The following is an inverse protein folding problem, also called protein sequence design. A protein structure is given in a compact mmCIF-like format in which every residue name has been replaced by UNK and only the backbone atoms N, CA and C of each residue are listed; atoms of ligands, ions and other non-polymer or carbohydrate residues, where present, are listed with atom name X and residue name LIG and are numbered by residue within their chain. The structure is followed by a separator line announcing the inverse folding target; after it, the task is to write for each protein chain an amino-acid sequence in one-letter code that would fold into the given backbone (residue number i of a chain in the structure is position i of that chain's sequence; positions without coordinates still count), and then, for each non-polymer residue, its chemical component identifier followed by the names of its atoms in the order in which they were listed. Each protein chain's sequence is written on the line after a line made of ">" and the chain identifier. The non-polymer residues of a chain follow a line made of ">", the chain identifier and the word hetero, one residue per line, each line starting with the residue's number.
data_IF_843486291599
#
_entry.id   IF_843486291599
#
_cell.length_a   1.000
_cell.length_b   1.000
_cell.length_c   1.000
_cell.angle_alpha   90.00
_cell.angle_beta   90.00
_cell.angle_gamma   90.00
#
_symmetry.space_group_name_H-M   'P 1'
#
loop_
_entity.id
_entity.type
_entity.pdbx_description
1 polymer ?
#
# COMPACT_ATOMS: atom_id res chain seq x y z
N UNK A 1 -32.76 0.61 2.44
CA UNK A 1 -32.43 -0.62 2.05
C UNK A 1 -32.82 -1.84 2.25
N UNK A 2 -33.39 -2.55 1.02
CA UNK A 2 -33.48 -3.92 1.48
C UNK A 2 -32.67 -5.11 2.02
N UNK A 3 -32.48 -6.30 2.50
CA UNK A 3 -31.55 -7.13 3.49
C UNK A 3 -30.66 -7.51 2.31
N UNK A 4 -30.78 -7.37 1.03
CA UNK A 4 -29.86 -7.95 0.40
C UNK A 4 -29.34 -6.84 -0.63
N UNK A 5 -28.89 -5.61 -0.22
CA UNK A 5 -27.99 -4.23 -0.80
C UNK A 5 -26.91 -4.46 -0.97
N UNK A 6 -26.36 -4.78 -2.21
CA UNK A 6 -24.76 -4.39 -2.58
C UNK A 6 -24.63 -3.29 -3.39
N UNK A 7 -23.75 -2.62 -3.37
CA UNK A 7 -23.16 -1.44 -3.90
C UNK A 7 -21.92 -2.08 -4.71
N UNK A 8 -22.03 -2.19 -5.87
CA UNK A 8 -21.24 -2.64 -7.28
C UNK A 8 -20.52 -1.42 -8.06
N UNK A 9 -19.41 -1.53 -8.10
CA UNK A 9 -18.48 -0.82 -8.85
C UNK A 9 -18.36 -1.35 -10.53
N UNK A 10 -18.67 -1.62 -11.48
CA UNK A 10 -18.30 -2.09 -12.82
C UNK A 10 -17.48 -1.62 -13.54
N UNK A 11 -16.52 -1.86 -14.01
CA UNK A 11 -15.24 -1.37 -15.14
C UNK A 11 -14.70 -0.17 -14.77
N UNK A 12 -14.62 0.18 -13.67
CA UNK A 12 -14.08 2.02 -13.83
C UNK A 12 -13.14 1.91 -14.03
N UNK A 13 -12.95 2.87 -14.64
CA UNK A 13 -11.77 3.69 -15.49
C UNK A 13 -11.51 4.94 -15.08
N UNK A 14 -10.59 5.41 -14.27
CA UNK A 14 -10.07 6.89 -13.93
C UNK A 14 -8.98 7.46 -14.07
N UNK A 15 -8.48 8.47 -14.31
CA UNK A 15 -7.26 9.22 -14.81
C UNK A 15 -7.33 10.73 -14.14
N UNK A 16 -6.79 11.23 -13.50
CA UNK A 16 -6.45 12.49 -12.91
C UNK A 16 -5.82 13.32 -14.01
N UNK A 17 -6.27 14.56 -14.25
CA UNK A 17 -6.26 15.45 -15.41
C UNK A 17 -4.32 15.82 -15.52
N UNK A 18 -3.89 15.55 -14.77
CA UNK A 18 -2.66 16.08 -14.52
C UNK A 18 -1.48 14.65 -15.43
N UNK A 19 -2.48 13.19 -14.92
CA UNK A 19 -1.61 11.79 -15.13
C UNK A 19 -1.50 11.36 -16.54
N UNK A 20 -0.60 10.81 -17.19
CA UNK A 20 -0.57 9.99 -18.15
C UNK A 20 -1.29 8.92 -18.11
N UNK A 21 -1.56 8.19 -17.68
CA UNK A 21 -1.86 6.87 -17.68
C UNK A 21 -2.91 6.83 -16.39
N UNK A 22 -3.86 6.04 -16.84
CA UNK A 22 -4.91 5.78 -15.50
C UNK A 22 -4.61 5.04 -14.34
N UNK A 23 -5.06 5.99 -13.14
CA UNK A 23 -4.72 5.77 -11.91
C UNK A 23 -5.74 4.39 -12.15
N UNK A 24 -6.68 3.56 -11.95
CA UNK A 24 -8.03 2.78 -11.63
C UNK A 24 -8.20 2.31 -13.34
N UNK A 25 -8.19 0.98 -13.98
CA UNK A 25 -8.40 0.63 -15.14
C UNK A 25 -9.01 -0.63 -15.38
N UNK A 26 -10.68 -0.38 -15.43
CA UNK A 26 -10.98 -1.69 -15.56
C UNK A 26 -11.09 -2.43 -14.47
N UNK A 27 -11.76 -2.22 -12.77
CA UNK A 27 -12.03 -2.36 -11.81
C UNK A 27 -13.13 -2.32 -11.65
N UNK A 28 -13.36 -3.67 -11.32
CA UNK A 28 -14.51 -4.16 -10.79
C UNK A 28 -14.54 -4.30 -9.10
N UNK A 29 -15.22 -4.47 -8.97
CA UNK A 29 -15.51 -4.35 -7.09
C UNK A 29 -16.79 -4.37 -6.58
N UNK A 30 -17.36 -5.28 -5.65
CA UNK A 30 -18.52 -5.14 -4.98
C UNK A 30 -18.49 -5.41 -3.23
N UNK A 31 -19.28 -4.15 -3.16
CA UNK A 31 -19.78 -4.38 -1.34
C UNK A 31 -20.64 -4.80 -0.58
N UNK A 32 -20.74 -5.69 0.10
CA UNK A 32 -21.99 -6.20 0.39
C UNK A 32 -21.99 -5.24 2.08
N UNK A 33 -23.67 -5.90 2.30
CA UNK A 33 -23.66 -5.44 3.72
C UNK A 33 -23.11 -5.46 4.68
N UNK A 34 -22.87 -5.09 5.59
CA UNK A 34 -21.14 -5.42 6.92
C UNK A 34 -20.22 -4.51 6.65
N UNK A 35 -19.13 -4.52 7.03
CA UNK A 35 -17.81 -3.83 7.16
C UNK A 35 -16.85 -4.72 5.36
N UNK A 36 -16.37 -3.82 4.74
CA UNK A 36 -15.33 -4.63 3.81
C UNK A 36 -14.43 -3.57 4.07
N UNK A 37 -13.29 -4.04 4.25
CA UNK A 37 -11.78 -3.42 4.34
C UNK A 37 -11.31 -2.90 2.92
N UNK A 38 -10.70 -2.38 2.65
CA UNK A 38 -10.02 -1.48 1.42
C UNK A 38 -8.50 -1.54 1.44
N UNK A 39 -7.81 -2.76 1.42
CA UNK A 39 -6.27 -2.64 1.16
C UNK A 39 -5.62 -2.62 0.14
N UNK A 40 -4.47 -2.49 0.57
CA UNK A 40 -3.74 -1.97 -1.19
C UNK A 40 -2.43 -1.19 -0.99
N UNK A 41 -1.18 -0.89 -1.29
CA UNK A 41 0.08 0.08 -1.44
C UNK A 41 -1.05 1.89 -1.05
N UNK A 42 -0.11 2.24 -0.50
CA UNK A 42 -0.28 3.78 -1.01
C UNK A 42 -0.39 4.29 -2.16
N UNK A 43 -1.34 5.28 -2.59
CA UNK A 43 -1.07 5.29 -3.87
C UNK A 43 -2.13 5.14 -5.07
N UNK A 44 -2.28 3.49 -4.85
CA UNK A 44 -2.85 2.43 -5.82
C UNK A 44 -4.54 3.37 -6.35
N UNK A 45 -4.68 3.79 -5.86
CA UNK A 45 -6.27 4.29 -6.07
C UNK A 45 -7.22 3.73 -5.01
N UNK A 46 -7.16 3.90 -3.69
CA UNK A 46 -7.95 3.12 -2.76
C UNK A 46 -8.86 4.64 -2.23
N UNK A 47 -8.13 5.40 -2.20
CA UNK A 47 -9.28 6.48 -1.45
C UNK A 47 -10.21 6.62 -3.17
N UNK A 48 -9.50 6.96 -4.30
CA UNK A 48 -10.29 7.86 -5.60
C UNK A 48 -11.58 6.76 -5.63
N UNK A 49 -11.28 5.12 -5.62
CA UNK A 49 -12.28 4.18 -5.89
C UNK A 49 -13.06 4.37 -4.72
N UNK A 50 -13.41 4.54 -3.64
CA UNK A 50 -14.18 5.03 -2.66
C UNK A 50 -15.16 6.28 -2.70
N UNK A 51 -14.14 7.00 -3.56
CA UNK A 51 -15.32 8.65 -3.30
C UNK A 51 -15.95 8.88 -5.08
N UNK A 52 -15.05 7.16 -5.64
CA UNK A 52 -16.32 7.30 -7.28
C UNK A 52 -17.65 6.70 -6.57
N UNK A 53 -17.39 5.63 -5.36
CA UNK A 53 -18.43 4.50 -4.83
C UNK A 53 -19.49 5.22 -4.43
N UNK A 54 -19.25 6.33 -3.55
CA UNK A 54 -20.08 7.43 -3.28
C UNK A 54 -20.69 8.78 -4.24
N UNK A 55 -19.87 8.69 -5.12
CA UNK A 55 -20.86 10.20 -5.81
C UNK A 55 -19.48 11.12 -5.72
N UNK A 56 -18.38 11.55 -4.84
CA UNK A 56 -17.62 12.64 -5.00
C UNK A 56 -16.57 12.81 -6.22
N UNK A 57 -16.68 11.36 -6.99
CA UNK A 57 -15.88 11.78 -8.48
C UNK A 57 -16.57 10.81 -9.28
N UNK A 58 -16.34 11.47 -10.40
CA UNK A 58 -17.07 10.44 -11.33
C UNK A 58 -15.84 10.28 -11.82
N UNK A 59 -16.04 9.14 -12.46
CA UNK A 59 -15.15 7.77 -13.06
C UNK A 59 -15.18 8.40 -14.65
N UNK A 60 -14.20 8.26 -15.38
CA UNK A 60 -14.24 8.13 -16.85
C UNK A 60 -14.64 7.06 -17.64
N UNK A 61 -14.97 6.69 -17.38
CA UNK A 61 -16.36 5.45 -17.46
C UNK A 61 -16.37 3.99 -16.72
N UNK A 62 -17.47 3.62 -16.74
CA UNK A 62 -17.72 1.96 -15.95
C UNK A 62 -19.58 2.71 -15.38
N UNK A 63 -19.66 2.22 -14.52
CA UNK A 63 -21.00 2.16 -13.91
C UNK A 63 -20.97 1.86 -12.09
N UNK A 64 -21.92 2.64 -11.36
CA UNK A 64 -21.69 2.26 -10.13
C UNK A 64 -23.49 2.18 -9.80
N UNK A 65 -23.53 1.05 -9.23
CA UNK A 65 -24.65 0.38 -8.60
C UNK A 65 -25.37 0.21 -7.76
N UNK A 66 -26.62 0.13 -6.51
CA UNK A 66 -27.40 1.79 -6.91
C UNK A 66 -26.54 2.62 -7.47
N UNK A 67 -27.15 3.74 -8.31
CA UNK A 67 -26.79 5.16 -8.44
C UNK A 67 -26.01 5.98 -7.11
N UNK A 68 -24.97 6.91 -6.88
CA UNK A 68 -24.66 7.17 -6.19
C UNK A 68 -25.91 8.52 -5.71
N UNK A 69 -26.35 9.05 -6.30
CA UNK A 69 -27.61 10.42 -6.39
C UNK A 69 -28.40 9.19 -5.28
N UNK A 70 -28.90 8.24 -5.63
CA UNK A 70 -29.80 7.42 -4.81
C UNK A 70 -30.15 7.50 -3.33
N UNK A 71 -28.28 7.23 -2.99
CA UNK A 71 -27.50 6.83 -1.80
C UNK A 71 -27.66 8.01 -0.78
N UNK A 72 -27.94 7.83 0.67
CA UNK A 72 -26.97 8.60 1.77
C UNK A 72 -26.05 7.86 1.94
N UNK A 73 -24.56 8.77 1.51
CA UNK A 73 -23.34 8.18 1.84
C UNK A 73 -22.70 9.17 2.79
N UNK A 74 -22.16 8.28 3.92
CA UNK A 74 -21.32 9.15 5.14
C UNK A 74 -20.29 9.08 5.11
N UNK A 75 -19.26 9.81 4.95
CA UNK A 75 -17.98 10.10 4.48
C UNK A 75 -17.08 10.84 5.57
N UNK A 76 -16.23 9.73 6.44
CA UNK A 76 -14.96 10.32 7.11
C UNK A 76 -13.79 10.56 6.52
N UNK A 77 -13.02 11.63 5.60
CA UNK A 77 -11.72 11.54 5.28
C UNK A 77 -10.74 11.23 6.11
N UNK A 78 -9.47 11.59 5.73
CA UNK A 78 -8.10 11.20 6.65
C UNK A 78 -7.96 11.81 7.34
N UNK A 79 -7.96 13.32 6.80
CA UNK A 79 -8.18 14.43 7.73
C UNK A 79 -8.85 14.80 8.19
N UNK A 80 -8.24 15.69 9.60
CA UNK A 80 -9.18 16.30 10.49
C UNK A 80 -9.20 17.70 10.14
N UNK A 81 -8.72 18.39 9.58
CA UNK A 81 -8.76 19.98 9.38
C UNK A 81 -9.22 20.42 9.25
N UNK A 82 -11.03 20.21 8.76
CA UNK A 82 -12.23 20.70 8.31
C UNK A 82 -13.32 20.10 9.33
N UNK A 83 -14.10 20.62 9.42
CA UNK A 83 -15.15 20.21 10.28
C UNK A 83 -16.41 19.81 9.63
N UNK A 84 -16.89 18.41 9.90
CA UNK A 84 -18.40 17.70 9.26
C UNK A 84 -19.11 19.07 8.69
N UNK A 85 -19.75 18.66 6.94
CA UNK A 85 -20.61 19.85 6.63
C UNK A 85 -22.15 19.46 7.65
N UNK A 86 -22.58 18.50 8.47
CA UNK A 86 -23.35 18.33 9.16
C UNK A 86 -23.71 18.30 10.59
N UNK A 87 -21.87 19.48 11.05
CA UNK A 87 -21.46 19.50 12.64
C UNK A 87 -23.08 19.62 13.23
N UNK A 88 -23.25 20.75 12.84
CA UNK A 88 -24.59 21.91 13.53
C UNK A 88 -25.94 21.01 13.61
N UNK A 89 -26.01 20.41 12.30
CA UNK A 89 -27.68 19.24 12.22
C UNK A 89 -27.10 18.24 13.59
N UNK A 90 -25.94 17.10 13.85
CA UNK A 90 -25.51 16.78 14.53
C UNK A 90 -25.33 17.21 16.05
N UNK A 91 -24.74 18.47 16.50
CA UNK A 91 -25.09 19.29 17.52
C UNK A 91 -26.47 19.65 18.58
N UNK A 92 -27.06 19.53 17.70
CA UNK A 92 -29.08 19.66 17.85
C UNK A 92 -29.53 18.62 17.90
N UNK A 93 -28.72 17.07 17.39
CA UNK A 93 -29.63 15.96 17.29
C UNK A 93 -29.81 15.24 18.88
N UNK A 94 -30.58 15.24 19.29
CA UNK A 94 -30.57 14.63 20.78
C UNK A 94 -31.66 13.02 20.75
N UNK A 95 -32.32 12.63 19.23
CA UNK A 95 -32.69 11.28 19.03
C UNK A 95 -31.76 10.31 19.54
N UNK A 96 -32.53 9.02 20.08
CA UNK A 96 -32.09 7.99 20.46
C UNK A 96 -31.08 7.21 20.22
N UNK A 97 -30.86 7.51 18.27
CA UNK A 97 -29.71 7.11 17.57
C UNK A 97 -28.60 7.70 17.62
N UNK A 98 -28.30 8.94 17.69
CA UNK A 98 -27.52 9.83 17.87
C UNK A 98 -26.93 10.32 19.18
N UNK A 99 -27.66 9.92 20.12
CA UNK A 99 -27.14 9.63 21.78
C UNK A 99 -26.06 8.55 21.93
N UNK A 100 -26.75 7.11 21.13
CA UNK A 100 -25.68 5.88 20.59
C UNK A 100 -24.83 6.15 20.68
N UNK A 101 -24.85 6.93 19.55
CA UNK A 101 -23.42 7.23 18.88
C UNK A 101 -22.44 7.83 19.47
N UNK A 102 -23.25 8.88 19.74
CA UNK A 102 -22.43 9.82 21.26
C UNK A 102 -21.75 8.71 22.13
N UNK A 103 -22.89 7.85 22.99
CA UNK A 103 -22.12 7.54 23.53
C UNK A 103 -20.76 6.20 23.08
N UNK A 104 -21.67 5.45 22.24
CA UNK A 104 -20.59 4.49 21.45
C UNK A 104 -19.26 5.40 20.99
N UNK A 105 -19.07 6.60 20.92
CA UNK A 105 -17.73 7.24 20.59
C UNK A 105 -17.02 7.83 21.64
N UNK A 106 -17.80 8.02 22.74
CA UNK A 106 -17.41 8.65 24.10
C UNK A 106 -17.58 10.27 23.68
N UNK A 107 -18.45 10.71 22.77
CA UNK A 107 -18.49 12.03 22.58
C UNK A 107 -18.82 12.69 23.51
N UNK A 108 -18.03 13.76 24.23
CA UNK A 108 -18.50 15.16 24.94
C UNK A 108 -19.35 15.46 23.89
N UNK A 109 -20.49 16.76 25.20
CA UNK A 109 -21.84 17.09 24.82
C UNK A 109 -21.56 18.34 24.03
N UNK A 110 -20.23 19.26 24.58
CA UNK A 110 -19.44 19.98 24.50
C UNK A 110 -18.71 20.24 23.12
N UNK A 111 -18.44 18.61 22.79
CA UNK A 111 -17.25 18.76 21.08
C UNK A 111 -17.80 19.33 19.91
N UNK A 112 -19.10 19.53 20.12
CA UNK A 112 -19.27 20.10 18.66
C UNK A 112 -18.96 21.68 18.35
N UNK A 113 -19.28 22.30 19.96
CA UNK A 113 -19.17 23.76 19.79
C UNK A 113 -17.62 24.25 20.19
N UNK A 114 -17.15 23.13 20.56
CA UNK A 114 -15.39 23.34 20.34
C UNK A 114 -13.96 22.34 19.08
N UNK A 115 -15.06 21.91 17.97
CA UNK A 115 -14.46 21.30 17.36
C UNK A 115 -12.49 21.60 17.29
N UNK A 116 -12.73 23.12 16.76
CA UNK A 116 -11.17 23.70 16.69
C UNK A 116 -10.44 23.18 17.94
N UNK A 117 -10.61 22.86 18.98
CA UNK A 117 -9.95 22.68 19.69
C UNK A 117 -9.70 21.13 20.47
N UNK A 118 -10.37 20.27 19.49
CA UNK A 118 -10.38 18.84 20.21
C UNK A 118 -8.75 18.43 19.52
N UNK A 119 -8.75 17.64 20.16
CA UNK A 119 -7.05 16.95 19.93
C UNK A 119 -7.31 15.94 18.67
N UNK A 120 -6.63 15.51 18.05
CA UNK A 120 -6.64 14.93 16.74
C UNK A 120 -7.74 13.47 17.19
N UNK A 121 -7.63 12.66 17.87
CA UNK A 121 -8.56 11.21 18.57
C UNK A 121 -9.67 11.94 18.24
N UNK A 122 -10.08 13.45 19.19
CA UNK A 122 -11.34 13.51 19.28
C UNK A 122 -11.98 14.03 18.22
N UNK A 123 -11.43 15.18 17.39
CA UNK A 123 -11.63 15.47 16.14
C UNK A 123 -12.06 14.37 15.27
N UNK A 124 -11.34 12.79 15.29
CA UNK A 124 -11.39 12.12 14.37
C UNK A 124 -12.84 11.22 14.63
N UNK A 125 -13.16 10.70 16.21
CA UNK A 125 -14.89 10.55 16.67
C UNK A 125 -15.49 11.45 16.52
N UNK A 126 -15.29 12.51 16.32
CA UNK A 126 -16.37 13.62 15.75
C UNK A 126 -16.68 13.21 14.39
N UNK A 127 -15.73 13.28 13.64
CA UNK A 127 -16.40 13.40 12.39
C UNK A 127 -16.70 12.12 11.87
N UNK A 128 -16.01 10.73 12.64
CA UNK A 128 -17.40 9.36 12.44
C UNK A 128 -18.58 9.39 12.70
N UNK A 129 -18.84 10.33 14.42
CA UNK A 129 -19.94 10.44 14.67
C UNK A 129 -20.90 11.26 13.87
N UNK A 130 -20.50 12.51 13.00
CA UNK A 130 -21.27 13.30 12.30
C UNK A 130 -21.71 12.48 10.79
N UNK A 131 -20.51 11.63 10.89
CA UNK A 131 -20.98 10.74 9.35
C UNK A 131 -22.33 9.58 9.85
N UNK A 132 -21.89 9.10 10.43
CA UNK A 132 -23.30 7.99 11.03
C UNK A 132 -24.45 8.56 11.49
N UNK A 133 -24.57 9.72 11.86
CA UNK A 133 -25.81 10.82 12.49
C UNK A 133 -26.26 10.80 10.98
N UNK A 134 -25.89 11.08 9.98
CA UNK A 134 -26.84 10.85 8.53
C UNK A 134 -27.25 9.89 8.32
N UNK A 135 -27.47 8.62 9.06
CA UNK A 135 -28.04 7.65 9.02
C UNK A 135 -27.39 6.54 7.47
N UNK A 136 -26.49 6.44 7.07
CA UNK A 136 -25.97 6.58 5.76
C UNK A 136 -26.58 4.99 5.71
N UNK A 137 -26.87 4.70 3.84
CA UNK A 137 -26.95 3.58 3.43
C UNK A 137 -25.21 2.23 2.87
N UNK A 138 -24.52 3.96 2.77
CA UNK A 138 -23.27 3.25 2.74
C UNK A 138 -22.45 5.19 3.91
N UNK A 139 -21.42 4.05 4.84
CA UNK A 139 -20.04 4.60 5.08
C UNK A 139 -18.90 3.86 4.68
N UNK A 140 -18.49 5.48 4.56
CA UNK A 140 -16.62 5.09 3.79
C UNK A 140 -15.98 5.88 4.92
N UNK A 141 -15.11 5.14 5.77
CA UNK A 141 -14.35 5.51 6.68
C UNK A 141 -12.82 5.30 5.84
N UNK A 142 -12.07 7.12 5.60
CA UNK A 142 -10.81 6.87 5.38
C UNK A 142 -9.88 7.01 6.14
N UNK A 143 -8.52 5.91 6.35
CA UNK A 143 -7.78 5.83 7.62
C UNK A 143 -8.49 6.02 8.82
N UNK A 144 -9.22 6.00 9.61
CA UNK A 144 -10.39 6.45 10.69
C UNK A 144 -9.07 6.20 12.15
N UNK A 145 -8.04 5.78 11.92
CA UNK A 145 -6.92 5.24 12.68
C UNK A 145 -6.03 5.62 12.81
N UNK A 146 -5.90 6.47 11.75
CA UNK A 146 -4.71 7.10 11.93
C UNK A 146 -4.30 8.31 12.89
N UNK A 147 -2.69 8.16 13.56
CA UNK A 147 -2.57 9.18 14.82
C UNK A 147 -3.23 8.80 16.17
N UNK A 148 -4.37 7.65 15.75
CA UNK A 148 -5.06 7.55 17.56
C UNK A 148 -4.72 6.79 18.69
N UNK A 149 -4.91 7.48 19.86
CA UNK A 149 -4.47 5.70 20.43
C UNK A 149 -5.27 4.67 20.89
N UNK A 150 -4.98 3.87 21.72
CA UNK A 150 -5.86 2.41 21.59
C UNK A 150 -7.49 2.85 22.40
N UNK A 151 -7.84 3.43 23.46
CA UNK A 151 -8.81 3.56 24.28
C UNK A 151 -9.83 4.14 23.11
N UNK A 152 -9.19 5.53 22.01
CA UNK A 152 -10.02 5.57 21.19
C UNK A 152 -10.18 4.95 20.13
N UNK A 153 -9.50 4.16 19.64
CA UNK A 153 -9.74 3.11 18.58
C UNK A 153 -10.77 1.79 19.14
N UNK A 154 -10.68 1.78 20.66
CA UNK A 154 -11.78 0.68 21.12
C UNK A 154 -13.11 1.32 20.78
N UNK A 155 -13.20 2.25 20.91
CA UNK A 155 -14.45 3.67 20.90
C UNK A 155 -14.83 3.51 19.21
N UNK A 156 -14.18 3.85 18.68
CA UNK A 156 -14.48 3.33 17.06
C UNK A 156 -14.64 2.11 16.83
N UNK A 157 -13.82 0.86 17.00
CA UNK A 157 -14.62 -0.40 17.48
C UNK A 157 -16.15 -0.70 17.28
N UNK A 158 -16.23 0.11 18.62
CA UNK A 158 -17.84 -0.36 19.67
C UNK A 158 -18.45 -0.06 18.15
N UNK A 159 -18.72 1.65 18.19
CA UNK A 159 -19.70 2.24 16.89
C UNK A 159 -19.71 1.67 15.68
N UNK A 160 -18.65 1.15 14.81
CA UNK A 160 -18.57 0.41 13.45
C UNK A 160 -19.43 -1.07 13.79
N UNK A 161 -18.79 -1.62 14.71
CA UNK A 161 -20.01 -2.96 14.76
C UNK A 161 -21.32 -2.77 14.83
N UNK A 162 -21.81 -1.78 15.29
CA UNK A 162 -23.18 -1.46 15.66
C UNK A 162 -24.17 -0.74 14.14
N UNK A 163 -23.17 -0.66 12.74
CA UNK A 163 -23.59 0.35 12.06
C UNK A 163 -24.44 -0.95 10.96
N UNK A 164 -25.47 -0.86 10.89
CA UNK A 164 -25.86 -1.78 9.93
C UNK A 164 -26.18 -2.08 8.59
N UNK A 165 -25.32 -0.81 7.85
CA UNK A 165 -25.48 -0.39 6.10
C UNK A 165 -24.12 -1.18 5.70
N UNK A 166 -23.79 -0.65 4.65
CA UNK A 166 -22.77 -0.57 3.65
C UNK A 166 -21.84 -0.38 4.22
N UNK A 167 -20.51 -0.56 5.12
CA UNK A 167 -19.67 -0.36 5.41
C UNK A 167 -17.96 -0.51 4.65
N UNK A 168 -17.57 0.98 4.36
CA UNK A 168 -16.09 0.53 3.88
C UNK A 168 -15.08 1.12 4.59
N UNK A 169 -13.88 0.58 4.76
CA UNK A 169 -12.76 0.89 5.26
C UNK A 169 -11.78 1.12 4.93
N UNK A 170 -11.28 1.68 4.53
CA UNK A 170 -9.62 2.08 4.34
C UNK A 170 -8.72 2.27 5.51
N UNK A 171 -8.19 0.81 5.51
CA UNK A 171 -7.23 1.04 6.52
C UNK A 171 -5.82 0.25 6.75
N UNK A 172 -4.86 0.65 7.48
CA UNK A 172 -3.72 -0.08 7.51
C UNK A 172 -3.42 -0.61 8.73
N UNK A 173 -4.36 -0.50 9.98
CA UNK A 173 -5.26 -1.08 11.15
C UNK A 173 -5.66 -2.64 11.41
N UNK A 174 -4.97 -3.17 11.05
CA UNK A 174 -4.86 -4.95 11.48
C UNK A 174 -5.99 -4.92 12.57
N UNK A 175 -5.52 -4.32 13.56
CA UNK A 175 -6.49 -4.51 14.98
C UNK A 175 -8.12 -4.33 14.32
N UNK A 176 -8.27 -3.28 14.20
CA UNK A 176 -9.34 -2.40 13.70
C UNK A 176 -10.28 -3.41 12.75
N UNK A 177 -9.67 -3.82 11.47
CA UNK A 177 -9.80 -4.88 10.43
C UNK A 177 -10.12 -6.47 11.02
N UNK A 178 -9.49 -6.56 11.94
CA UNK A 178 -9.85 -8.19 11.96
C UNK A 178 -10.96 -7.90 12.86
N UNK A 179 -10.86 -6.88 13.69
CA UNK A 179 -12.05 -6.47 14.75
C UNK A 179 -13.99 -6.75 13.96
N UNK A 180 -13.80 -5.98 13.04
CA UNK A 180 -15.03 -5.52 12.35
C UNK A 180 -15.29 -5.91 10.84
N UNK A 181 -14.22 -6.38 10.15
CA UNK A 181 -14.02 -6.82 8.36
C UNK A 181 -14.94 -8.28 8.46
N UNK A 182 -15.82 -8.14 7.46
CA UNK A 182 -16.53 -9.32 6.87
C UNK A 182 -15.56 -10.05 6.04
N UNK A 183 -15.09 -8.94 4.84
CA UNK A 183 -14.77 -9.24 3.91
C UNK A 183 -13.39 -8.37 3.31
N UNK A 184 -12.39 -8.13 2.63
CA UNK A 184 -11.32 -7.69 2.51
C UNK A 184 -10.81 -7.44 1.06
N UNK A 185 -11.01 -6.59 0.21
CA UNK A 185 -11.06 -6.02 -0.75
C UNK A 185 -9.44 -5.68 -1.30
N UNK A 186 -8.46 -6.26 -1.54
CA UNK A 186 -6.91 -6.02 -1.98
C UNK A 186 -7.22 -5.43 -3.43
N UNK A 187 -6.46 -4.34 -3.24
CA UNK A 187 -6.09 -3.37 -4.58
C UNK A 187 -4.65 -4.13 -4.76
N UNK A 188 -4.07 -5.04 -5.82
CA UNK A 188 -2.63 -5.76 -6.03
C UNK A 188 -2.87 -5.24 -7.57
N UNK A 189 -1.23 -5.19 -7.82
CA UNK A 189 -0.51 -5.49 -9.20
C UNK A 189 -0.47 -6.21 -9.73
N UNK A 190 -1.16 -6.58 -10.61
CA UNK A 190 -0.95 -7.93 -11.73
C UNK A 190 0.42 -7.75 -12.85
N UNK A 191 1.06 -8.66 -13.01
CA UNK A 191 1.95 -8.55 -13.98
C UNK A 191 1.61 -9.32 -15.23
N UNK A 192 0.70 -8.43 -16.02
CA UNK A 192 0.17 -8.86 -17.15
C UNK A 192 0.98 -8.78 -18.63
N UNK A 193 1.53 -9.71 -19.71
CA UNK A 193 2.03 -9.36 -21.00
C UNK A 193 2.92 -7.99 -20.75
N UNK A 194 3.79 -8.12 -19.46
CA UNK A 194 4.90 -6.95 -19.50
C UNK A 194 4.05 -5.73 -19.16
N UNK A 195 2.70 -5.55 -18.68
CA UNK A 195 2.30 -4.57 -18.16
C UNK A 195 1.89 -4.67 -16.41
N UNK A 196 1.91 -3.68 -15.73
CA UNK A 196 1.54 -3.76 -14.21
C UNK A 196 -0.26 -3.16 -14.33
N UNK A 197 -0.96 -3.85 -14.36
CA UNK A 197 -2.44 -3.65 -14.12
C UNK A 197 -3.06 -3.68 -12.50
N UNK A 198 -3.65 -2.34 -12.60
CA UNK A 198 -4.22 -2.79 -10.66
C UNK A 198 -5.30 -3.31 -10.39
N UNK A 199 -5.65 -4.78 -9.57
CA UNK A 199 -6.80 -5.38 -9.83
C UNK A 199 -7.03 -5.62 -8.43
N UNK A 200 -8.95 -5.60 -8.37
CA UNK A 200 -8.78 -5.99 -7.00
C UNK A 200 -9.98 -6.89 -6.89
N UNK A 201 -9.24 -7.35 -6.17
CA UNK A 201 -9.75 -9.00 -5.29
C UNK A 201 -10.15 -8.99 -4.10
N UNK A 202 -11.70 -9.30 -3.75
CA UNK A 202 -12.62 -9.31 -2.51
C UNK A 202 -12.16 -11.01 -1.91
N UNK A 203 -11.51 -10.87 -0.79
CA UNK A 203 -11.72 -12.41 0.10
C UNK A 203 -13.09 -12.12 0.60
N UNK A 204 -13.83 -13.07 1.47
CA UNK A 204 -14.36 -13.19 2.85
C UNK A 204 -13.40 -13.41 3.29
N UNK A 205 -13.79 -13.12 5.25
CA UNK A 205 -13.11 -13.52 6.33
C UNK A 205 -12.42 -11.48 6.57
N UNK A 206 -11.67 -11.59 7.91
CA UNK A 206 -11.23 -10.68 8.61
C UNK A 206 -9.87 -10.47 7.72
N UNK A 207 -8.53 -9.78 7.83
CA UNK A 207 -7.43 -9.49 7.77
C UNK A 207 -6.59 -10.61 7.57
N UNK A 208 -6.42 -11.46 8.44
CA UNK A 208 -5.57 -12.39 8.92
C UNK A 208 -6.01 -13.68 8.32
N UNK A 209 -7.19 -13.58 7.94
CA UNK A 209 -8.28 -15.03 7.00
C UNK A 209 -7.78 -14.78 5.80
N UNK A 210 -8.16 -13.21 5.15
CA UNK A 210 -7.91 -13.00 4.02
C UNK A 210 -6.59 -12.90 3.20
N UNK A 211 -5.98 -12.35 4.19
CA UNK A 211 -4.13 -12.74 4.10
C UNK A 211 -3.63 -13.77 3.98
N UNK A 212 -4.10 -14.85 4.84
CA UNK A 212 -3.79 -16.42 4.45
C UNK A 212 -4.16 -16.75 3.47
N UNK A 213 -4.83 -16.41 2.82
CA UNK A 213 -5.39 -17.28 1.42
C UNK A 213 -5.11 -16.45 0.31
N UNK A 214 -4.69 -15.14 0.17
CA UNK A 214 -3.91 -14.10 -0.31
C UNK A 214 -2.24 -14.38 -1.07
N UNK A 215 -2.00 -15.17 0.03
CA UNK A 215 -0.71 -15.61 0.66
C UNK A 215 -0.89 -17.09 -0.05
N UNK A 216 -1.44 -18.11 -0.27
CA UNK A 216 -1.48 -18.89 -0.52
C UNK A 216 -1.80 -19.19 -2.30
N UNK A 217 -2.40 -17.84 -2.71
CA UNK A 217 -2.87 -17.87 -4.15
C UNK A 217 -1.73 -17.45 -4.80
N UNK A 218 -0.79 -16.89 -3.94
CA UNK A 218 0.63 -15.92 -4.74
C UNK A 218 1.35 -17.11 -5.06
N UNK A 219 1.35 -17.97 -3.74
CA UNK A 219 2.27 -19.50 -3.70
C UNK A 219 1.66 -20.09 -5.01
N UNK A 220 0.73 -20.81 -4.70
CA UNK A 220 0.51 -21.61 -5.78
C UNK A 220 0.74 -20.93 -7.60
N UNK A 221 0.58 -19.46 -7.86
CA UNK A 221 0.94 -18.77 -9.01
C UNK A 221 2.16 -18.80 -9.05
N UNK A 222 2.94 -18.81 -8.10
CA UNK A 222 4.69 -18.60 -8.08
C UNK A 222 4.88 -19.68 -8.64
N UNK A 223 4.16 -20.92 -7.99
CA UNK A 223 4.83 -22.47 -8.34
C UNK A 223 4.28 -22.53 -9.78
N UNK A 224 3.24 -22.55 -10.29
CA UNK A 224 2.47 -23.12 -11.55
C UNK A 224 3.15 -21.77 -12.85
N UNK A 225 3.55 -20.52 -12.43
CA UNK A 225 4.94 -20.09 -13.47
C UNK A 225 6.47 -20.79 -13.78
N UNK A 226 6.95 -20.85 -12.61
CA UNK A 226 8.39 -22.02 -12.43
C UNK A 226 8.18 -23.39 -13.08
N UNK A 227 7.06 -23.85 -13.17
CA UNK A 227 6.58 -25.16 -13.59
C UNK A 227 6.23 -24.77 -15.23
N UNK A 228 5.06 -23.93 -15.39
CA UNK A 228 5.23 -23.46 -16.67
C UNK A 228 7.00 -23.08 -17.47
N UNK A 229 7.29 -21.99 -16.64
CA UNK A 229 8.88 -21.85 -17.47
C UNK A 229 10.05 -23.17 -17.82
N UNK A 230 9.96 -23.88 -16.69
CA UNK A 230 10.39 -25.37 -16.90
C UNK A 230 10.01 -25.93 -17.88
N UNK A 231 8.80 -26.29 -17.69
CA UNK A 231 8.47 -26.84 -19.28
C UNK A 231 8.60 -26.81 -20.63
N UNK A 232 8.55 -25.15 -20.88
CA UNK A 232 8.49 -23.99 -21.79
C UNK A 232 10.77 -24.39 -22.32
N UNK A 233 11.15 -24.16 -21.01
CA UNK A 233 13.09 -24.52 -21.39
C UNK A 233 12.83 -26.15 -21.30
N UNK A 234 12.52 -27.22 -21.52
CA UNK A 234 12.98 -28.50 -21.86
C UNK A 234 12.38 -28.57 -23.08
N UNK A 235 11.07 -28.06 -23.34
CA UNK A 235 10.42 -28.54 -24.95
C UNK A 235 11.21 -28.05 -25.89
N UNK A 236 11.91 -26.15 -25.61
CA UNK A 236 12.94 -25.66 -26.36
C UNK A 236 14.33 -26.38 -26.69
N UNK A 237 14.78 -27.17 -25.24
CA UNK A 237 16.07 -27.85 -25.00
C UNK A 237 15.76 -29.00 -25.90
N UNK A 238 14.89 -29.61 -26.29
CA UNK A 238 14.21 -30.91 -27.32
C UNK A 238 14.86 -30.43 -28.71
N UNK A 239 13.99 -29.35 -28.92
CA UNK A 239 13.93 -28.46 -30.27
C UNK A 239 15.70 -28.21 -30.73
N UNK A 240 16.31 -27.87 -29.64
CA UNK A 240 17.49 -27.27 -29.83
C UNK A 240 18.69 -28.71 -30.35
N UNK A 241 18.70 -30.01 -29.41
CA UNK A 241 19.21 -30.80 -29.50
C UNK A 241 18.51 -31.81 -30.97
N UNK A 242 17.35 -31.68 -31.58
CA UNK A 242 16.97 -32.15 -32.87
C UNK A 242 17.41 -31.43 -33.56
N UNK A 243 17.57 -30.21 -33.83
CA UNK A 243 18.16 -29.34 -35.04
C UNK A 243 19.98 -29.43 -34.85
N UNK A 244 20.55 -30.10 -33.77
CA UNK A 244 21.88 -29.99 -33.53
C UNK A 244 22.01 -31.37 -34.41
N UNK A 245 21.09 -33.01 -34.12
CA UNK A 245 21.10 -33.47 -34.41
C UNK A 245 20.92 -33.50 -36.03
N UNK A 246 19.79 -33.35 -36.33
CA UNK A 246 19.30 -32.94 -37.83
C UNK A 246 20.63 -32.25 -38.67
N UNK A 247 21.33 -31.34 -38.24
CA UNK A 247 22.44 -30.92 -38.58
C UNK A 247 24.01 -31.65 -38.93
N UNK A 248 24.68 -32.94 -37.47
CA UNK A 248 25.05 -33.66 -37.67
C UNK A 248 25.29 -34.61 -38.56
N UNK A 249 23.46 -34.81 -38.62
CA UNK A 249 23.36 -35.95 -40.27
C UNK A 249 23.68 -35.02 -41.39
N UNK A 250 23.34 -33.70 -41.53
CA UNK A 250 23.31 -33.45 -42.95
C UNK A 250 25.09 -33.24 -43.02
N UNK A 251 26.03 -32.83 -42.32
CA UNK A 251 27.23 -33.11 -42.19
C UNK A 251 27.92 -34.32 -42.24
N UNK A 252 27.64 -35.20 -41.94
CA UNK A 252 27.99 -36.72 -42.03
C UNK A 252 27.46 -36.93 -43.78
N UNK A 253 26.15 -36.88 -43.89
CA UNK A 253 26.49 -37.36 -45.53
C UNK A 253 27.10 -36.73 -46.08
N UNK A 254 27.45 -35.80 -46.25
CA UNK A 254 28.48 -34.71 -47.18
C UNK A 254 29.75 -35.01 -47.25
N UNK A 255 30.52 -35.72 -46.14
CA UNK A 255 31.83 -36.36 -45.94
C UNK A 255 31.70 -37.83 -46.61
N UNK A 256 30.42 -38.41 -47.09
CA UNK A 256 30.35 -39.39 -47.67
C UNK A 256 30.58 -39.70 -49.28
N UNK A 257 30.94 -38.38 -50.08
CA UNK A 257 30.36 -37.78 -51.04
C UNK A 257 31.73 -38.06 -51.82
N UNK A 258 32.76 -39.11 -51.59
CA UNK A 258 33.88 -39.43 -52.49
C UNK A 258 33.15 -41.07 -52.89
N UNK A 259 32.44 -41.17 -53.57
CA UNK A 259 32.30 -41.69 -54.62
C UNK A 259 32.53 -41.85 -55.55
N UNK A 260 32.94 -43.10 -56.33
CA UNK A 260 34.24 -43.13 -57.42
C UNK A 260 32.98 -42.94 -59.14
N UNK A 261 33.37 -42.26 -59.53
CA UNK A 261 32.37 -41.39 -60.56
C UNK A 261 32.02 -42.47 -61.74
N UNK A 262 32.46 -43.64 -62.01
CA UNK A 262 31.96 -44.72 -62.17
C UNK A 262 31.08 -46.03 -61.56
N UNK A 263 30.36 -45.68 -60.38
CA UNK A 263 29.70 -46.31 -59.83
C UNK A 263 28.01 -45.77 -59.99
N UNK A 264 27.56 -46.70 -61.26
CA UNK A 264 26.31 -46.34 -61.36
C UNK A 264 25.18 -46.62 -60.49
N UNK A 265 25.73 -47.56 -59.55
CA UNK A 265 24.60 -48.35 -58.65
C UNK A 265 24.43 -47.41 -57.09
N UNK A 266 25.97 -46.76 -56.81
CA UNK A 266 25.82 -46.27 -55.83
C UNK A 266 25.49 -44.97 -56.24
N UNK A 267 24.55 -44.42 -57.08
CA UNK A 267 24.59 -43.72 -57.14
C UNK A 267 22.91 -43.50 -57.38
N UNK A 268 22.52 -44.23 -57.38
CA UNK A 268 20.97 -44.96 -57.49
C UNK A 268 20.75 -44.85 -56.15
N UNK A 269 21.27 -45.53 -55.17
CA UNK A 269 20.95 -45.68 -53.45
C UNK A 269 20.89 -44.12 -52.82
N UNK A 270 21.82 -43.61 -53.38
CA UNK A 270 22.22 -42.06 -52.89
C UNK A 270 21.15 -41.46 -52.87
N UNK A 271 20.00 -41.17 -54.31
CA UNK A 271 19.21 -40.59 -54.91
C UNK A 271 17.87 -40.88 -54.06
N UNK A 272 17.64 -41.86 -53.32
CA UNK A 272 16.47 -42.61 -53.02
C UNK A 272 16.69 -42.28 -51.60
N UNK A 273 17.84 -42.08 -50.97
CA UNK A 273 17.77 -41.83 -48.89
C UNK A 273 17.76 -40.53 -49.01
N UNK A 274 17.25 -39.64 -49.75
CA UNK A 274 17.20 -38.22 -49.62
C UNK A 274 15.59 -37.97 -49.57
N UNK A 275 14.33 -38.07 -48.79
CA UNK A 275 13.18 -37.82 -48.60
C UNK A 275 13.52 -36.68 -47.90
N UNK A 276 13.16 -34.82 -48.09
CA UNK A 276 13.19 -34.13 -47.36
C UNK A 276 12.24 -34.02 -46.17
N UNK A 277 10.98 -34.47 -47.15
CA UNK A 277 9.89 -34.52 -46.67
C UNK A 277 9.60 -34.99 -45.30
N UNK A 278 10.24 -36.00 -44.36
CA UNK A 278 10.22 -36.45 -43.37
C UNK A 278 10.55 -35.88 -42.21
N UNK A 279 11.33 -34.57 -42.08
CA UNK A 279 11.36 -34.23 -41.07
C UNK A 279 10.09 -32.36 -41.26
N UNK A 280 9.48 -32.62 -42.25
CA UNK A 280 8.95 -30.94 -41.92
C UNK A 280 7.76 -31.24 -41.24
N UNK A 281 6.99 -31.92 -40.82
CA UNK A 281 5.48 -32.41 -39.89
C UNK A 281 6.23 -32.62 -38.61
N UNK A 282 7.35 -33.19 -38.49
CA UNK A 282 7.96 -33.07 -36.80
C UNK A 282 8.38 -32.78 -36.35
N UNK A 283 9.38 -31.04 -37.46
CA UNK A 283 9.37 -29.68 -36.69
C UNK A 283 8.61 -28.96 -36.32
N UNK A 284 7.56 -28.80 -37.18
CA UNK A 284 5.99 -27.75 -36.79
C UNK A 284 5.85 -28.80 -36.09
N UNK A 285 5.27 -29.56 -35.50
CA UNK A 285 5.26 -30.01 -34.28
C UNK A 285 5.80 -29.68 -33.28
N UNK A 286 6.86 -29.94 -33.04
CA UNK A 286 7.56 -29.24 -31.96
C UNK A 286 7.81 -27.73 -32.22
N UNK A 287 7.81 -27.01 -33.14
CA UNK A 287 7.36 -25.75 -33.34
C UNK A 287 5.83 -25.06 -32.17
N UNK A 288 4.71 -26.35 -33.28
CA UNK A 288 3.83 -25.42 -32.18
C UNK A 288 3.73 -26.08 -30.36
N UNK A 289 4.17 -27.22 -30.36
CA UNK A 289 4.39 -27.41 -28.93
C UNK A 289 5.59 -25.98 -28.00
N UNK A 290 6.58 -25.68 -28.50
CA UNK A 290 6.89 -24.43 -27.85
C UNK A 290 6.11 -22.98 -27.85
N UNK A 291 5.88 -22.70 -29.15
CA UNK A 291 5.04 -21.85 -28.91
C UNK A 291 3.61 -22.01 -28.13
N UNK A 292 2.81 -22.92 -27.80
CA UNK A 292 1.87 -23.23 -26.66
C UNK A 292 2.72 -23.34 -25.17
N UNK A 293 4.00 -23.96 -25.15
CA UNK A 293 4.26 -23.84 -23.87
C UNK A 293 4.62 -22.52 -23.06
N UNK A 294 5.19 -20.97 -24.80
CA UNK A 294 5.79 -20.37 -24.10
C UNK A 294 4.72 -18.89 -23.76
N UNK A 295 3.32 -19.46 -24.74
CA UNK A 295 2.07 -19.11 -24.45
C UNK A 295 1.45 -19.33 -23.23
N UNK A 296 1.64 -21.11 -22.35
CA UNK A 296 1.31 -20.67 -21.02
C UNK A 296 1.58 -20.20 -20.02
N UNK A 297 3.48 -19.79 -20.53
CA UNK A 297 4.19 -19.18 -19.33
C UNK A 297 3.71 -18.35 -19.20
N UNK A 298 3.45 -17.03 -20.58
CA UNK A 298 2.96 -15.71 -20.56
C UNK A 298 1.82 -15.71 -20.01
N UNK A 299 0.38 -16.14 -20.22
CA UNK A 299 -0.78 -16.37 -19.23
C UNK A 299 -0.61 -16.68 -18.54
N UNK A 300 0.21 -16.62 -17.56
CA UNK A 300 -0.30 -16.92 -15.80
C UNK A 300 0.32 -15.79 -15.40
N UNK A 301 -0.75 -14.94 -14.64
CA UNK A 301 -0.78 -13.95 -14.06
C UNK A 301 0.32 -14.06 -12.49
N UNK A 302 1.11 -13.02 -12.66
CA UNK A 302 1.65 -13.37 -11.39
C UNK A 302 1.59 -11.86 -10.39
N UNK A 303 1.68 -11.72 -9.08
CA UNK A 303 1.88 -10.55 -8.53
C UNK A 303 3.17 -9.73 -9.17
N UNK A 304 2.76 -8.39 -9.27
CA UNK A 304 4.08 -7.66 -9.62
C UNK A 304 5.28 -7.57 -8.97
N UNK A 305 5.86 -7.43 -8.94
CA UNK A 305 7.12 -7.50 -8.09
C UNK A 305 7.24 -6.25 -7.43
N UNK A 306 7.28 -5.87 -6.01
CA UNK A 306 7.65 -5.42 -5.09
C UNK A 306 8.98 -4.38 -5.21
N UNK A 307 9.48 -3.81 -5.35
CA UNK A 307 10.56 -3.14 -5.32
C UNK A 307 10.36 -2.38 -3.70
N UNK A 308 11.04 -3.54 -3.78
CA UNK A 308 11.78 -3.35 -1.88
C UNK A 308 12.87 -3.10 -2.01
N UNK A 309 13.28 -1.44 -1.98
CA UNK A 309 14.50 -1.02 -1.91
C UNK A 309 14.73 -0.79 -0.62
N UNK A 310 15.70 -1.28 -0.46
CA UNK A 310 16.81 -1.10 0.64
C UNK A 310 17.09 0.43 1.19
N UNK A 311 16.47 1.08 2.12
CA UNK A 311 16.95 1.90 2.60
C UNK A 311 18.33 1.81 3.61
N UNK A 312 19.27 1.83 2.49
CA UNK A 312 20.56 1.87 3.29
C UNK A 312 21.41 3.59 3.36
N UNK A 313 21.84 3.61 4.66
CA UNK A 313 22.85 5.26 4.98
C UNK A 313 24.49 4.78 4.90
N UNK A 314 25.09 5.61 3.81
CA UNK A 314 26.61 5.35 4.18
C UNK A 314 27.13 6.03 5.85
N UNK A 315 26.17 6.04 6.49
CA UNK A 315 26.59 7.32 7.93
C UNK A 315 27.26 5.65 8.39
N UNK A 316 28.84 5.91 8.47
CA UNK A 316 29.58 5.01 9.62
C UNK A 316 29.05 5.18 11.09
N UNK A 317 28.78 4.35 11.79
CA UNK A 317 28.45 4.81 13.38
C UNK A 317 29.40 5.28 14.13
N UNK A 318 28.76 6.02 14.58
CA UNK A 318 30.11 7.38 15.90
C UNK A 318 30.59 6.48 16.25
N UNK A 319 32.02 6.32 16.61
CA UNK A 319 32.53 5.68 17.78
C UNK A 319 32.62 6.67 19.32
N UNK A 320 32.17 7.38 19.46
CA UNK A 320 31.22 7.66 20.88
C UNK A 320 30.97 6.71 21.47
N UNK A 321 30.99 6.61 23.14
CA UNK A 321 29.89 6.00 23.49
C UNK A 321 28.68 6.44 24.04
N UNK A 322 28.28 7.69 23.83
CA UNK A 322 27.13 8.83 24.30
C UNK A 322 27.00 9.37 22.52
N UNK A 323 25.88 9.71 22.54
CA UNK A 323 25.79 10.37 21.50
C UNK A 323 25.04 11.80 22.36
N UNK A 324 24.19 11.65 23.15
CA UNK A 324 22.87 12.59 23.58
C UNK A 324 23.01 12.04 25.23
N UNK A 325 22.55 13.24 26.25
CA UNK A 325 22.35 12.34 27.08
C UNK A 325 21.20 13.87 27.86
N UNK A 326 19.81 13.38 28.28
CA UNK A 326 18.74 14.14 29.09
C UNK A 326 18.68 13.76 30.48
N UNK A 327 18.75 14.79 30.88
CA UNK A 327 19.04 14.91 32.65
C UNK A 327 17.41 14.47 33.34
N UNK A 328 16.81 13.97 34.15
CA UNK A 328 16.09 13.74 34.84
C UNK A 328 15.47 14.76 35.43
N UNK A 329 14.21 15.46 34.29
CA UNK A 329 13.71 16.33 35.12
C UNK A 329 12.50 16.90 34.26
N UNK A 330 11.56 17.74 35.26
CA UNK A 330 10.42 18.22 34.09
C UNK A 330 10.51 19.09 33.11
N UNK A 331 10.08 18.39 31.81
CA UNK A 331 9.85 19.43 30.22
C UNK A 331 8.55 19.79 30.13
N UNK A 332 8.32 21.08 30.67
CA UNK A 332 7.01 22.01 29.79
C UNK A 332 6.67 21.65 28.32
N UNK A 333 5.17 21.16 28.12
CA UNK A 333 4.52 21.51 26.97
C UNK A 333 4.49 22.91 25.89
N UNK A 334 4.96 23.06 25.22
CA UNK A 334 4.89 24.22 23.96
C UNK A 334 6.56 23.57 22.98
N UNK A 335 6.68 24.95 21.96
CA UNK A 335 7.76 24.81 21.61
C UNK A 335 9.29 25.28 21.94
N UNK A 336 9.72 24.89 21.40
CA UNK A 336 11.19 25.12 21.94
C UNK A 336 11.82 26.06 22.52
N UNK A 337 10.88 27.30 21.47
CA UNK A 337 11.15 29.29 22.30
C UNK A 337 11.12 29.59 23.44
N UNK A 338 9.74 28.31 23.78
CA UNK A 338 9.44 29.27 25.54
C UNK A 338 10.14 28.36 26.46
N UNK A 339 10.77 27.09 26.18
CA UNK A 339 10.98 26.26 27.24
C UNK A 339 12.62 27.40 27.80
N UNK A 340 12.99 27.92 26.99
CA UNK A 340 14.30 28.61 27.47
C UNK A 340 14.55 30.10 28.59
N UNK A 341 13.20 30.38 28.23
CA UNK A 341 12.44 31.41 29.58
C UNK A 341 12.00 30.45 30.96
N UNK A 342 13.28 30.41 31.78
CA UNK A 342 13.75 30.09 33.17
C UNK A 342 12.74 30.38 33.99
N UNK A 343 11.72 31.06 34.01
CA UNK A 343 10.69 31.59 35.23
C UNK A 343 9.27 30.64 34.90
N UNK A 344 9.46 29.76 35.93
CA UNK A 344 9.14 28.33 36.28
C UNK A 344 7.56 29.32 37.21
N UNK A 345 6.29 29.86 36.24
CA UNK A 345 5.07 29.79 36.75
C UNK A 345 4.53 28.11 37.55
N UNK A 346 4.47 28.01 38.89
CA UNK A 346 3.53 26.87 39.43
C UNK A 346 2.75 26.90 38.64
N UNK A 347 2.30 26.03 37.69
CA UNK A 347 1.05 25.27 36.87
C UNK A 347 1.43 25.14 35.52
N UNK A 348 2.75 25.00 35.22
CA UNK A 348 2.34 24.51 33.74
C UNK A 348 2.51 22.96 33.43
N UNK A 349 1.62 22.58 32.40
CA UNK A 349 1.53 21.19 31.90
C UNK A 349 2.82 21.14 31.06
N UNK A 350 3.47 19.45 31.76
CA UNK A 350 4.52 19.26 30.79
C UNK A 350 4.81 17.44 31.41
N UNK A 351 6.10 17.08 31.07
CA UNK A 351 6.12 15.33 31.71
C UNK A 351 7.48 15.69 32.44
N UNK A 352 7.43 14.83 33.62
CA UNK A 352 8.65 14.06 34.05
C UNK A 352 9.54 13.26 32.99
N UNK A 353 10.70 13.51 32.59
CA UNK A 353 11.27 12.75 32.06
C UNK A 353 12.59 11.70 33.21
N UNK A 354 12.82 10.64 32.95
CA UNK A 354 13.80 10.35 33.32
C UNK A 354 15.23 10.84 32.91
N UNK A 355 16.36 10.08 33.47
CA UNK A 355 17.54 10.20 32.64
C UNK A 355 17.65 9.26 31.61
N UNK A 356 17.94 9.75 30.53
CA UNK A 356 17.91 8.84 29.24
C UNK A 356 19.65 9.39 28.82
N UNK A 357 20.21 8.29 28.30
CA UNK A 357 21.61 8.24 27.50
C UNK A 357 20.99 7.34 26.50
N UNK A 358 21.75 8.17 25.36
CA UNK A 358 21.35 7.66 24.11
C UNK A 358 23.07 7.65 23.11
N UNK A 359 23.25 6.00 23.23
CA UNK A 359 24.73 5.18 22.80
C UNK A 359 24.30 5.29 20.79
N UNK A 360 25.10 5.27 19.96
CA UNK A 360 25.67 4.64 18.75
C UNK A 360 25.13 3.78 18.25
N UNK A 361 24.80 2.52 18.67
CA UNK A 361 23.81 1.74 18.32
C UNK A 361 22.37 1.14 19.55
N UNK A 362 22.09 2.36 19.69
CA UNK A 362 20.92 2.41 20.74
C UNK A 362 19.24 2.27 19.79
N UNK A 363 18.26 1.34 19.73
CA UNK A 363 17.10 1.66 19.61
C UNK A 363 16.12 1.89 20.51
N UNK A 364 15.63 2.93 20.65
CA UNK A 364 14.40 3.72 21.81
C UNK A 364 13.43 3.47 21.04
N UNK A 365 12.50 2.90 21.35
CA UNK A 365 11.15 2.94 21.50
C UNK A 365 10.46 3.66 22.40
N UNK A 366 9.68 4.59 21.97
CA UNK A 366 8.55 5.89 22.84
C UNK A 366 7.04 5.09 22.87
N UNK A 367 6.59 4.97 23.80
CA UNK A 367 4.94 3.84 24.05
C UNK A 367 4.23 4.86 24.52
N UNK A 368 2.62 5.14 24.40
CA UNK A 368 1.74 5.31 25.63
C UNK A 368 0.51 6.29 24.97
N UNK A 369 -0.39 6.61 25.61
CA UNK A 369 -1.48 7.01 25.12
C UNK A 369 -0.93 8.39 24.47
N UNK A 370 -2.07 9.42 23.45
CA UNK A 370 -1.41 10.43 22.99
C UNK A 370 -1.95 11.54 24.16
N UNK A 371 -0.61 12.47 24.02
CA UNK A 371 -1.05 13.92 25.09
C UNK A 371 -0.32 13.47 26.15
N UNK A 372 0.39 12.57 26.26
CA UNK A 372 1.33 11.62 27.42
C UNK A 372 2.84 12.57 27.40
N UNK A 373 3.18 13.55 26.29
CA UNK A 373 4.49 13.91 26.03
C UNK A 373 5.52 12.95 25.42
N UNK A 374 5.16 12.58 24.54
CA UNK A 374 6.34 11.81 23.93
C UNK A 374 7.04 12.72 22.78
N UNK A 375 6.51 13.46 22.20
CA UNK A 375 6.84 14.32 21.46
C UNK A 375 7.71 15.35 21.79
N UNK A 376 7.20 15.85 23.38
CA UNK A 376 7.94 16.46 24.04
C UNK A 376 9.36 16.04 24.03
N UNK A 377 9.46 14.54 25.04
CA UNK A 377 10.63 13.87 24.98
C UNK A 377 11.42 13.68 24.28
N UNK A 378 10.94 13.67 22.49
CA UNK A 378 12.09 13.31 21.40
C UNK A 378 12.77 14.96 21.39
N UNK A 379 11.59 16.00 21.29
CA UNK A 379 12.46 16.87 20.83
C UNK A 379 13.44 17.37 22.01
N UNK A 380 12.82 17.12 23.42
CA UNK A 380 14.09 17.47 24.51
C UNK A 380 15.04 16.64 24.31
N UNK A 381 15.15 15.17 23.69
CA UNK A 381 16.20 14.62 23.15
C UNK A 381 17.15 15.44 21.85
N UNK A 382 16.33 16.09 21.37
CA UNK A 382 17.05 16.59 20.23
C UNK A 382 17.78 17.68 20.59
N UNK A 383 17.11 18.59 21.05
CA UNK A 383 17.86 19.92 22.03
C UNK A 383 19.14 19.52 22.67
N UNK A 384 18.82 18.24 23.51
CA UNK A 384 20.06 17.48 24.34
C UNK A 384 21.17 16.94 23.49
N UNK A 385 20.94 16.80 21.71
CA UNK A 385 21.77 16.86 21.12
C UNK A 385 22.47 17.63 20.21
N UNK A 386 21.32 18.93 20.13
CA UNK A 386 22.56 20.27 20.13
C UNK A 386 23.36 20.67 20.49
N UNK A 387 22.56 20.76 22.24
CA UNK A 387 23.51 21.06 23.08
C UNK A 387 24.63 20.54 23.52
N UNK A 388 24.76 18.85 23.07
CA UNK A 388 26.19 18.40 22.70
C UNK A 388 27.15 19.06 21.96
N UNK A 389 26.98 18.96 20.78
CA UNK A 389 26.91 20.12 19.59
C UNK A 389 27.70 21.12 19.44
N UNK A 390 26.76 21.96 19.87
CA UNK A 390 27.81 23.50 20.92
C UNK A 390 28.54 23.16 21.47
N UNK A 391 28.55 22.67 22.68
CA UNK A 391 29.74 22.28 23.25
C UNK A 391 30.97 21.05 23.06
N UNK A 392 30.96 20.56 21.76
CA UNK A 392 32.16 19.95 21.65
C UNK A 392 32.43 20.27 19.96
N UNK A 393 31.85 21.36 19.59
CA UNK A 393 31.73 21.73 18.14
C UNK A 393 31.74 21.11 16.97
N UNK A 394 31.52 19.33 17.36
CA UNK A 394 31.21 18.59 16.20
C UNK A 394 29.85 18.19 15.54
N UNK A 395 29.74 18.63 14.40
CA UNK A 395 27.92 18.52 14.34
C UNK A 395 27.89 16.91 14.21
N UNK A 396 26.90 16.23 14.62
CA UNK A 396 26.29 14.77 14.58
C UNK A 396 24.83 15.19 13.20
N UNK A 397 25.73 14.66 12.20
CA UNK A 397 24.16 13.86 11.65
C UNK A 397 23.02 13.13 11.66
N UNK A 398 21.73 13.56 11.72
CA UNK A 398 20.38 12.87 12.26
C UNK A 398 19.39 13.39 10.82
N UNK A 399 18.44 12.48 10.70
CA UNK A 399 17.45 12.42 9.89
C UNK A 399 16.56 12.37 10.79
N UNK A 400 15.41 13.78 10.78
CA UNK A 400 13.93 13.59 11.25
C UNK A 400 12.82 13.73 10.32
N UNK A 401 12.18 12.31 10.72
CA UNK A 401 11.36 12.42 10.19
C UNK A 401 9.87 12.85 10.97
N UNK A 402 9.40 13.44 10.44
CA UNK A 402 7.82 14.35 10.79
C UNK A 402 6.84 13.47 10.81
N UNK A 403 5.92 13.50 11.45
CA UNK A 403 4.71 13.02 11.07
C UNK A 403 4.10 13.39 10.55
N UNK A 404 3.89 14.59 10.45
CA UNK A 404 3.18 15.15 9.27
C UNK A 404 4.29 15.99 8.40
N UNK A 405 4.03 15.79 7.12
CA UNK A 405 4.75 16.60 6.07
C UNK A 405 4.29 18.10 5.61
N UNK A 406 4.48 19.21 5.92
CA UNK A 406 3.82 20.52 5.24
C UNK A 406 4.41 20.70 4.28
N UNK A 407 3.71 21.46 3.68
CA UNK A 407 3.50 21.29 1.91
C UNK A 407 5.43 22.18 1.92
N UNK A 408 5.30 23.01 3.22
CA UNK A 408 6.69 23.67 2.94
C UNK A 408 8.39 22.67 3.29
N UNK A 409 7.97 21.27 3.83
CA UNK A 409 8.89 20.55 3.75
C UNK A 409 9.09 19.79 2.40
N UNK A 410 8.12 19.76 2.29
CA UNK A 410 7.89 18.78 0.62
C UNK A 410 8.42 19.54 -0.61
N UNK A 411 8.68 21.15 -0.44
CA UNK A 411 9.42 21.81 -1.41
C UNK A 411 10.63 22.24 -0.91
N UNK A 412 10.82 22.01 0.20
CA UNK A 412 12.50 22.03 0.74
C UNK A 412 12.77 20.42 0.02
N UNK A 413 12.78 19.48 0.33
CA UNK A 413 12.86 17.84 -0.21
C UNK A 413 12.92 18.18 -1.68
N UNK A 414 12.03 18.77 -2.27
CA UNK A 414 12.27 19.05 -4.07
C UNK A 414 13.17 19.47 -4.30
N UNK A 415 13.45 20.92 -4.00
CA UNK A 415 14.47 21.62 -4.03
C UNK A 415 15.78 21.32 -3.98
N UNK A 416 16.00 20.48 -2.85
CA UNK A 416 17.20 19.97 -2.63
C UNK A 416 17.55 18.07 -3.51
N UNK A 417 16.34 17.74 -3.86
CA UNK A 417 16.36 16.58 -4.91
C UNK A 417 16.90 17.08 -6.67
N UNK A 418 16.00 18.34 -6.40
CA UNK A 418 16.78 18.78 -7.69
C UNK A 418 18.11 19.69 -8.13
N UNK A 419 18.77 19.79 -6.73
CA UNK A 419 19.84 20.48 -6.46
C UNK A 419 20.95 19.16 -6.58
N UNK A 420 20.77 17.74 -6.67
CA UNK A 420 21.34 16.91 -6.79
C UNK A 420 22.29 16.52 -7.97
N UNK A 421 23.65 15.87 -8.56
CA UNK A 421 23.64 15.86 -9.51
C UNK A 421 22.85 14.43 -10.22
N UNK A 422 23.32 14.55 -11.76
CA UNK A 422 21.52 13.89 -12.41
C UNK A 422 21.88 11.87 -12.13
N UNK A 423 23.35 11.85 -11.56
CA UNK A 423 23.49 9.97 -11.51
C UNK A 423 22.82 10.12 -9.72
N UNK A 424 23.35 10.82 -8.84
CA UNK A 424 22.73 10.93 -7.45
C UNK A 424 21.01 11.01 -7.48
N UNK A 425 20.41 11.94 -8.02
CA UNK A 425 18.87 11.83 -8.16
C UNK A 425 18.62 10.84 -9.05
N UNK A 426 19.50 10.27 -9.95
CA UNK A 426 19.10 8.87 -10.75
C UNK A 426 18.62 7.93 -9.62
N UNK A 427 19.56 7.62 -8.61
CA UNK A 427 19.69 6.63 -7.79
C UNK A 427 18.51 6.92 -6.51
N UNK A 428 18.43 7.96 -6.07
CA UNK A 428 17.80 8.40 -5.06
C UNK A 428 15.82 8.14 -5.76
N UNK A 429 15.52 8.55 -7.32
CA UNK A 429 14.54 8.23 -7.88
C UNK A 429 14.03 6.82 -8.04
N UNK A 430 14.82 6.17 -8.36
CA UNK A 430 14.53 4.74 -8.55
C UNK A 430 14.86 3.99 -6.93
N UNK A 431 14.85 4.35 -6.01
CA UNK A 431 15.26 3.87 -4.48
C UNK A 431 13.38 4.19 -4.17
N UNK A 432 13.30 4.88 -4.63
CA UNK A 432 11.43 5.54 -4.28
C UNK A 432 10.72 4.96 -5.62
#
# INVERSE_FOLDING_TARGET
>A
MSPNSVLTLSHITFTYPEAPEPLLADVSVTFARGWTAVLGDNGIGKTTLVRIAIGRLHADSGTVSPAPDGLVAGYCPQDTDENPENLNDFANDWSPETLAIRRDLGIGDDWPWRAGTLSGGEAKRLQIACAMALRPDVLVLDEPTNHVDRPTREHIIAALRSFPGIGILVSHDVALIDAVAGSCAFFERDHVRGRNVTVVRTRPGNYSAASASAASDRRSADDALRNARRESARVTAVKMQRKHDATLQVSSSRNHRFVDPKDHDARGLIKNNHNPGSLGPASARIDTQVAAAREKAEGIVTAAKRYDGDLWTDAESSSRRELARLEAGFVPYGDGKDRISGNGSAGGQGVMIPMLTVGPHDHIGVSGPNGTGKTTLVDALLDAVTAEERRTGVTLPRLVIAQNTTADDARRAMDRLAALPAAERGAVLSAV
#
